data_IF_674855497278
#
_entry.id   IF_674855497278
#
_cell.length_a   1.000
_cell.length_b   1.000
_cell.length_c   1.000
_cell.angle_alpha   90.00
_cell.angle_beta   90.00
_cell.angle_gamma   90.00
#
_symmetry.space_group_name_H-M   'P 1'
#
loop_
_entity.id
_entity.type
_entity.pdbx_description
1 polymer ?
#
# COMPACT_ATOMS: atom_id res chain seq x y z
N UNK A 1 -13.09 4.09 -12.72
CA UNK A 1 -13.25 2.88 -13.00
C UNK A 1 -14.01 2.29 -11.90
N UNK A 2 -13.64 2.14 -10.70
CA UNK A 2 -14.70 1.68 -9.80
C UNK A 2 -15.68 1.62 -9.90
N UNK A 3 -16.71 2.92 -10.21
CA UNK A 3 -18.10 2.83 -10.23
C UNK A 3 -18.90 1.99 -11.45
N UNK A 4 -18.01 1.84 -12.97
CA UNK A 4 -18.46 0.82 -13.72
C UNK A 4 -18.65 -0.70 -12.76
N UNK A 5 -17.31 -1.09 -12.63
CA UNK A 5 -17.21 -2.45 -12.21
C UNK A 5 -17.77 -3.09 -10.67
N UNK A 6 -18.37 -2.24 -10.09
CA UNK A 6 -19.42 -2.36 -8.64
C UNK A 6 -20.66 -2.41 -9.38
N UNK A 7 -20.75 -2.46 -10.54
CA UNK A 7 -22.35 -2.99 -11.06
C UNK A 7 -22.28 -4.42 -11.46
N UNK A 8 -20.84 -4.98 -11.60
CA UNK A 8 -20.70 -5.84 -12.56
C UNK A 8 -20.72 -7.15 -11.33
N UNK A 9 -21.14 -8.48 -11.42
CA UNK A 9 -20.47 -9.24 -10.41
C UNK A 9 -19.02 -10.27 -10.56
N UNK A 10 -18.70 -10.38 -9.30
CA UNK A 10 -17.38 -10.68 -9.00
C UNK A 10 -16.85 -11.09 -10.06
N UNK A 11 -17.39 -12.46 -10.35
CA UNK A 11 -16.72 -13.90 -11.26
C UNK A 11 -16.73 -12.79 -12.84
N UNK A 12 -16.95 -11.82 -13.10
CA UNK A 12 -17.00 -11.22 -14.62
C UNK A 12 -15.88 -9.55 -13.91
N UNK A 13 -15.98 -9.25 -13.43
CA UNK A 13 -15.12 -8.05 -12.44
C UNK A 13 -13.71 -8.31 -12.82
N UNK A 14 -13.57 -9.46 -11.88
CA UNK A 14 -12.16 -9.85 -11.46
C UNK A 14 -11.27 -10.34 -12.99
N UNK A 15 -11.87 -11.59 -13.91
CA UNK A 15 -11.26 -11.53 -14.51
C UNK A 15 -10.48 -10.22 -15.64
N UNK A 16 -11.83 -9.73 -15.95
CA UNK A 16 -11.74 -8.41 -16.57
C UNK A 16 -10.93 -7.27 -16.27
N UNK A 17 -10.49 -7.02 -14.66
CA UNK A 17 -9.29 -5.83 -14.11
C UNK A 17 -8.09 -6.99 -14.14
N UNK A 18 -7.76 -8.35 -14.28
CA UNK A 18 -6.67 -9.14 -14.28
C UNK A 18 -6.34 -8.49 -15.95
N UNK A 19 -6.89 -8.96 -17.11
CA UNK A 19 -6.91 -8.74 -18.18
C UNK A 19 -6.74 -7.50 -18.83
N UNK A 20 -7.33 -6.24 -18.06
CA UNK A 20 -6.69 -4.89 -17.96
C UNK A 20 -4.99 -4.77 -17.56
N UNK A 21 -4.96 -5.07 -15.99
CA UNK A 21 -3.58 -4.88 -15.49
C UNK A 21 -2.30 -5.74 -16.65
N UNK A 22 -3.09 -6.97 -17.44
CA UNK A 22 -1.58 -7.83 -18.09
C UNK A 22 -1.42 -7.05 -19.50
N UNK A 23 -2.55 -6.31 -20.09
CA UNK A 23 -2.23 -5.73 -21.33
C UNK A 23 -1.92 -4.12 -20.87
N UNK A 24 -2.09 -3.62 -20.20
CA UNK A 24 -1.18 -2.57 -19.35
C UNK A 24 0.20 -2.29 -19.29
N UNK A 25 0.55 -3.93 -19.29
CA UNK A 25 2.27 -4.12 -19.27
C UNK A 25 2.89 -4.40 -21.00
N UNK A 26 1.84 -4.21 -21.83
CA UNK A 26 2.34 -3.93 -22.71
C UNK A 26 2.47 -2.65 -23.54
N UNK A 27 2.05 -1.45 -23.30
CA UNK A 27 2.27 -0.56 -23.29
C UNK A 27 3.22 0.42 -22.89
N UNK A 28 4.14 1.11 -23.64
CA UNK A 28 5.69 1.16 -23.49
C UNK A 28 5.73 2.85 -23.24
N UNK A 29 4.42 3.40 -23.74
CA UNK A 29 4.40 4.57 -23.71
C UNK A 29 3.79 5.14 -22.20
N UNK A 30 3.63 4.34 -21.31
CA UNK A 30 3.07 5.17 -19.84
C UNK A 30 4.40 4.64 -18.93
N UNK A 31 5.68 5.27 -19.77
CA UNK A 31 6.33 5.08 -18.40
C UNK A 31 6.79 6.41 -17.67
N UNK A 32 6.53 6.07 -16.23
CA UNK A 32 6.23 7.06 -15.22
C UNK A 32 5.51 8.39 -15.33
N UNK A 33 4.72 8.69 -16.82
CA UNK A 33 3.53 9.71 -16.77
C UNK A 33 2.49 9.49 -15.83
N UNK A 34 2.56 10.24 -14.52
CA UNK A 34 1.12 9.93 -14.06
C UNK A 34 0.70 8.63 -12.90
N UNK A 35 1.49 8.11 -12.85
CA UNK A 35 1.67 6.40 -12.32
C UNK A 35 0.69 5.41 -12.73
N UNK A 36 0.11 5.73 -13.80
CA UNK A 36 -0.94 5.50 -14.45
C UNK A 36 -0.70 3.80 -14.72
N UNK A 37 0.17 3.30 -15.21
CA UNK A 37 0.38 1.74 -15.72
C UNK A 37 0.24 1.24 -13.66
N UNK A 38 0.62 1.54 -12.92
CA UNK A 38 0.63 1.22 -11.67
C UNK A 38 -0.59 1.28 -11.38
N UNK A 39 -1.63 2.09 -11.29
CA UNK A 39 -3.02 2.00 -11.00
C UNK A 39 -4.09 0.50 -11.71
N UNK A 40 -3.34 0.21 -13.14
CA UNK A 40 -3.88 -0.80 -13.80
C UNK A 40 -3.92 -1.70 -12.87
N UNK A 41 -1.91 -2.17 -13.11
CA UNK A 41 -1.62 -3.33 -12.41
C UNK A 41 -2.23 -3.34 -11.31
N UNK A 42 -2.33 -2.54 -10.26
CA UNK A 42 -2.66 -3.15 -9.13
C UNK A 42 -4.72 -2.69 -8.87
N UNK A 43 -5.02 -2.66 -10.14
CA UNK A 43 -6.59 -2.36 -9.78
C UNK A 43 -7.35 -3.36 -9.65
N UNK A 44 -6.82 -5.13 -9.81
CA UNK A 44 -7.64 -6.00 -9.36
C UNK A 44 -7.55 -6.58 -8.20
N UNK A 45 -6.64 -5.83 -7.22
CA UNK A 45 -6.43 -5.95 -5.89
C UNK A 45 -6.65 -5.26 -5.22
N UNK A 46 -7.41 -3.93 -5.61
CA UNK A 46 -8.26 -2.63 -5.02
C UNK A 46 -9.91 -3.43 -5.26
N UNK A 47 -10.33 -3.80 -6.19
CA UNK A 47 -11.59 -4.72 -7.14
C UNK A 47 -11.38 -5.91 -6.05
N UNK A 48 -10.62 -6.39 -5.83
CA UNK A 48 -11.28 -8.10 -4.71
C UNK A 48 -10.72 -7.29 -3.33
N UNK A 49 -10.35 -6.00 -2.93
CA UNK A 49 -10.43 -5.19 -1.34
C UNK A 49 -11.94 -4.80 -1.70
N UNK A 50 -12.89 -4.45 -2.61
CA UNK A 50 -14.08 -4.30 -2.67
C UNK A 50 -15.02 -5.15 -2.43
N UNK A 51 -14.89 -6.09 -3.49
CA UNK A 51 -15.54 -7.26 -3.13
C UNK A 51 -15.20 -8.35 -1.71
N UNK A 52 -14.97 -8.19 -0.87
CA UNK A 52 -13.85 -8.29 0.05
C UNK A 52 -15.28 -8.36 1.29
N UNK A 53 -15.86 -9.49 1.71
CA UNK A 53 -16.77 -8.98 3.39
C UNK A 53 -16.39 -9.94 4.36
N UNK A 54 -16.96 -9.47 4.88
CA UNK A 54 -16.25 -9.38 6.64
C UNK A 54 -16.90 -11.17 6.56
N UNK A 55 -17.69 -11.91 6.24
CA UNK A 55 -17.47 -13.19 6.46
C UNK A 55 -16.31 -14.00 5.38
N UNK A 56 -15.40 -13.88 4.52
CA UNK A 56 -14.05 -14.09 4.14
C UNK A 56 -12.77 -13.54 4.87
N UNK A 57 -12.84 -12.77 5.66
CA UNK A 57 -12.40 -12.80 7.20
C UNK A 57 -12.63 -13.55 8.43
N UNK A 58 -13.70 -14.21 8.33
CA UNK A 58 -13.41 -15.04 9.50
C UNK A 58 -12.79 -16.43 9.04
N UNK A 59 -12.85 -16.81 7.72
CA UNK A 59 -12.32 -17.49 7.17
C UNK A 59 -11.26 -17.80 7.15
N UNK A 60 -10.54 -16.73 6.73
CA UNK A 60 -8.73 -16.26 7.13
C UNK A 60 -8.17 -16.55 7.86
N UNK A 61 -9.07 -16.08 9.20
CA UNK A 61 -8.76 -15.99 10.89
C UNK A 61 -8.54 -17.06 11.49
N UNK A 62 -9.26 -18.64 10.86
CA UNK A 62 -9.06 -20.06 11.50
C UNK A 62 -7.64 -20.81 11.96
N UNK A 63 -7.91 -21.47 13.05
CA UNK A 63 -6.72 -21.77 13.41
C UNK A 63 -5.47 -22.69 12.11
N UNK A 64 -6.25 -23.19 11.10
CA UNK A 64 -5.70 -23.76 9.56
C UNK A 64 -5.29 -22.96 8.68
N UNK A 65 -6.13 -21.77 8.83
CA UNK A 65 -5.36 -20.17 8.04
C UNK A 65 -4.16 -20.04 8.35
N UNK A 66 -4.17 -20.04 9.53
CA UNK A 66 -2.98 -19.46 10.21
C UNK A 66 -1.85 -20.16 10.03
N UNK A 67 -1.47 -21.53 10.39
CA UNK A 67 -0.81 -22.21 10.04
C UNK A 67 -0.26 -22.53 8.36
N UNK A 68 -1.78 -22.58 7.36
CA UNK A 68 -1.40 -22.34 6.08
C UNK A 68 -0.71 -20.74 6.03
N UNK A 69 -1.22 -19.67 6.49
CA UNK A 69 -0.52 -18.12 6.18
C UNK A 69 0.90 -18.21 6.72
N UNK A 70 1.29 -19.52 7.84
CA UNK A 70 2.81 -18.90 8.34
C UNK A 70 3.50 -19.84 7.30
N UNK A 71 2.78 -21.05 6.94
CA UNK A 71 3.90 -21.56 5.61
C UNK A 71 4.04 -20.82 4.59
N UNK A 72 2.94 -20.16 3.84
CA UNK A 72 3.58 -19.00 2.92
C UNK A 72 4.37 -18.32 2.87
N UNK A 73 4.27 -17.64 4.32
CA UNK A 73 5.21 -16.48 4.47
C UNK A 73 6.53 -17.63 4.45
N UNK A 74 6.53 -18.61 5.40
CA UNK A 74 8.21 -18.83 5.48
C UNK A 74 8.46 -19.14 4.09
N UNK A 75 7.68 -20.07 3.46
CA UNK A 75 8.05 -20.13 1.87
C UNK A 75 8.04 -19.32 1.19
N UNK A 76 7.80 -18.18 0.82
CA UNK A 76 8.01 -16.67 0.27
C UNK A 76 9.51 -16.36 0.83
N UNK A 77 9.73 -15.97 2.26
CA UNK A 77 10.80 -15.56 2.57
C UNK A 77 12.28 -16.37 2.41
N UNK A 78 12.15 -17.83 2.71
CA UNK A 78 13.26 -18.63 1.73
C UNK A 78 13.17 -18.59 0.31
N UNK A 79 12.28 -18.31 -0.83
CA UNK A 79 12.89 -17.98 -1.70
C UNK A 79 13.24 -17.04 -2.04
N UNK A 80 12.92 -15.94 -1.24
CA UNK A 80 13.42 -14.24 -1.50
C UNK A 80 14.96 -14.90 -1.50
N UNK A 81 15.57 -15.05 -0.04
CA UNK A 81 16.73 -15.32 0.42
C UNK A 81 17.58 -16.38 -0.73
N UNK A 82 16.95 -17.57 -1.27
CA UNK A 82 17.44 -18.32 -2.02
C UNK A 82 17.83 -17.65 -3.50
N UNK A 83 17.08 -16.63 -3.71
CA UNK A 83 17.59 -16.01 -5.37
C UNK A 83 17.51 -14.59 -4.78
N UNK A 84 18.69 -14.22 -4.50
CA UNK A 84 18.91 -12.31 -4.03
C UNK A 84 18.55 -11.60 -5.53
N UNK A 85 19.07 -12.80 -6.52
CA UNK A 85 19.58 -11.85 -7.93
C UNK A 85 17.96 -11.93 -8.65
N UNK A 86 17.02 -11.93 -7.84
CA UNK A 86 15.24 -11.78 -8.75
C UNK A 86 15.74 -10.27 -9.06
N UNK A 87 14.91 -9.81 -10.22
CA UNK A 87 14.69 -8.62 -10.45
C UNK A 87 13.42 -8.21 -9.86
N UNK A 88 13.51 -7.15 -9.38
CA UNK A 88 12.53 -6.26 -8.51
C UNK A 88 11.59 -5.44 -8.61
N UNK A 89 12.09 -5.18 -10.49
CA UNK A 89 11.12 -4.51 -11.35
C UNK A 89 9.77 -5.48 -11.50
N UNK A 90 10.15 -6.68 -11.34
CA UNK A 90 8.72 -7.23 -11.78
C UNK A 90 7.34 -7.21 -10.86
N UNK A 91 8.02 -7.04 -9.69
CA UNK A 91 6.87 -6.41 -8.62
C UNK A 91 6.47 -5.11 -8.53
N UNK A 92 7.63 -4.46 -8.84
CA UNK A 92 7.06 -3.38 -8.64
C UNK A 92 6.03 -2.47 -9.79
N UNK A 93 5.64 -3.21 -10.82
CA UNK A 93 4.45 -3.28 -11.35
C UNK A 93 4.79 -1.72 -12.75
N UNK A 94 5.92 -1.10 -12.79
CA UNK A 94 5.59 0.09 -13.03
C UNK A 94 7.12 0.12 -14.00
N UNK A 95 7.23 -1.00 -14.87
CA UNK A 95 7.82 -0.92 -15.94
C UNK A 95 7.27 -1.75 -16.46
N UNK A 96 7.08 -1.75 -18.09
CA UNK A 96 6.26 -2.67 -19.32
C UNK A 96 7.30 -3.49 -19.33
N UNK A 97 6.81 -4.83 -20.03
CA UNK A 97 7.25 -6.26 -20.13
C UNK A 97 8.97 -6.13 -20.63
N UNK A 98 8.91 -4.62 -21.87
CA UNK A 98 10.21 -4.56 -22.96
C UNK A 98 11.28 -4.24 -22.48
N UNK A 99 11.05 -3.83 -20.82
CA UNK A 99 12.33 -2.84 -20.44
C UNK A 99 12.83 -4.02 -19.09
N UNK A 100 12.54 -5.59 -18.79
CA UNK A 100 13.30 -6.15 -18.78
C UNK A 100 12.96 -7.90 -18.87
N UNK A 101 12.32 -8.00 -19.84
CA UNK A 101 12.40 -9.41 -20.56
C UNK A 101 12.95 -9.06 -22.29
N UNK A 102 13.31 -10.03 -22.36
CA UNK A 102 13.85 -10.32 -24.03
C UNK A 102 12.34 -10.66 -24.67
N UNK A 103 11.92 -11.41 -23.88
CA UNK A 103 10.32 -11.96 -24.31
C UNK A 103 9.86 -11.98 -23.81
N UNK A 104 8.72 -11.04 -24.65
CA UNK A 104 7.13 -10.10 -24.34
C UNK A 104 6.53 -10.89 -23.62
N UNK A 105 5.97 -12.24 -24.45
CA UNK A 105 4.99 -13.12 -23.80
C UNK A 105 5.33 -13.91 -22.74
N UNK A 106 6.67 -14.09 -22.07
CA UNK A 106 6.65 -14.50 -20.76
C UNK A 106 6.37 -13.55 -19.45
N UNK A 107 6.43 -12.21 -19.98
CA UNK A 107 5.61 -10.89 -19.06
C UNK A 107 4.40 -11.38 -18.38
N UNK A 108 3.80 -11.84 -19.20
CA UNK A 108 2.29 -12.26 -18.46
C UNK A 108 2.36 -13.65 -17.68
N UNK A 109 2.95 -14.27 -17.67
CA UNK A 109 3.18 -15.24 -17.17
C UNK A 109 3.99 -15.32 -15.98
N UNK A 110 4.65 -14.29 -15.68
CA UNK A 110 5.66 -13.89 -14.74
C UNK A 110 4.59 -12.76 -14.47
N UNK A 111 3.47 -12.54 -15.06
CA UNK A 111 2.79 -11.02 -13.95
C UNK A 111 1.68 -11.92 -13.02
N UNK A 112 0.94 -13.18 -13.52
CA UNK A 112 -0.33 -14.02 -12.98
C UNK A 112 0.83 -14.93 -12.27
N UNK A 113 2.19 -15.04 -12.05
CA UNK A 113 2.82 -15.47 -11.09
C UNK A 113 2.90 -14.61 -9.63
N UNK A 114 3.26 -13.64 -10.17
CA UNK A 114 3.34 -12.41 -9.57
C UNK A 114 1.75 -11.63 -8.63
N UNK A 115 0.81 -11.87 -9.40
CA UNK A 115 -0.27 -11.90 -8.77
C UNK A 115 -0.85 -13.03 -7.76
N UNK A 116 -0.25 -14.25 -8.17
CA UNK A 116 -0.93 -15.36 -6.93
C UNK A 116 0.02 -15.08 -6.11
N UNK A 117 1.64 -14.65 -6.00
CA UNK A 117 2.20 -14.52 -4.86
C UNK A 117 1.45 -13.50 -4.26
N UNK A 118 1.66 -12.41 -4.85
CA UNK A 118 0.96 -11.47 -3.88
C UNK A 118 -0.10 -11.82 -3.47
N UNK A 119 -1.47 -12.39 -3.77
CA UNK A 119 -2.86 -12.81 -3.48
C UNK A 119 -2.11 -13.53 -2.01
N UNK A 120 -1.69 -14.65 -2.16
CA UNK A 120 -1.38 -15.60 -1.13
C UNK A 120 -0.32 -14.76 0.23
N UNK A 121 0.13 -14.04 -0.25
CA UNK A 121 0.90 -13.18 0.72
C UNK A 121 -0.02 -12.27 1.32
N UNK A 122 -0.75 -11.50 0.62
CA UNK A 122 -1.95 -10.65 1.07
C UNK A 122 -3.04 -11.53 2.44
N UNK A 123 -3.16 -12.92 1.91
CA UNK A 123 -4.07 -13.83 2.40
C UNK A 123 -3.30 -14.30 3.49
N UNK A 124 -2.24 -14.52 3.77
CA UNK A 124 -1.56 -15.29 5.12
C UNK A 124 -1.30 -14.06 5.72
N UNK A 125 -0.62 -12.90 5.13
CA UNK A 125 -0.97 -11.71 6.51
C UNK A 125 -1.95 -11.27 6.74
N UNK A 126 -3.31 -10.90 6.00
CA UNK A 126 -4.41 -11.43 7.05
C UNK A 126 -5.19 -12.48 7.78
N UNK A 127 -4.40 -13.17 7.77
CA UNK A 127 -4.74 -14.79 9.05
C UNK A 127 -4.14 -14.06 10.03
N UNK A 128 -3.18 -13.45 10.12
CA UNK A 128 -2.29 -13.17 11.54
C UNK A 128 -3.20 -11.65 12.16
N UNK A 129 -3.60 -11.19 11.07
CA UNK A 129 -4.65 -9.87 11.41
C UNK A 129 -5.26 -9.97 12.56
N UNK A 130 -5.01 -9.11 13.92
CA UNK A 130 -5.96 -9.25 15.22
C UNK A 130 -7.09 -8.51 14.58
N UNK A 131 -8.43 -9.38 15.37
CA UNK A 131 -9.99 -9.00 15.59
C UNK A 131 -9.84 -7.06 16.31
N UNK A 132 -8.56 -6.93 17.29
CA UNK A 132 -8.87 -6.41 18.61
C UNK A 132 -8.17 -5.18 17.97
N UNK A 133 -8.80 -3.73 18.55
CA UNK A 133 -8.04 -2.14 18.51
C UNK A 133 -6.67 -2.59 19.03
N UNK A 134 -5.43 -1.71 18.29
CA UNK A 134 -4.72 -1.85 19.31
C UNK A 134 -4.03 -0.74 19.43
N UNK A 135 -3.48 -0.31 20.22
CA UNK A 135 -2.55 0.99 20.36
C UNK A 135 -2.44 1.87 18.90
N UNK A 136 -1.91 0.94 18.44
CA UNK A 136 -1.66 1.71 17.09
C UNK A 136 -2.39 2.00 15.87
N UNK A 137 -3.81 1.18 16.19
CA UNK A 137 -5.09 1.43 15.40
C UNK A 137 -5.12 2.84 15.32
N UNK A 138 -4.85 4.13 16.42
CA UNK A 138 -5.26 5.29 15.89
C UNK A 138 -3.96 6.00 15.12
N UNK A 139 -3.03 5.37 14.79
CA UNK A 139 -1.79 5.89 13.83
C UNK A 139 -2.28 5.20 12.46
N UNK A 140 -2.56 3.72 12.37
CA UNK A 140 -3.12 3.57 11.08
C UNK A 140 -4.47 3.70 10.51
N UNK A 141 -5.59 4.51 11.16
CA UNK A 141 -6.24 5.38 10.35
C UNK A 141 -5.62 6.91 9.40
N UNK A 142 -4.74 7.16 10.02
CA UNK A 142 -4.09 8.25 9.15
C UNK A 142 -3.00 8.06 8.18
N UNK A 143 -2.79 6.48 7.61
CA UNK A 143 -1.96 6.27 6.60
C UNK A 143 -1.75 6.95 5.22
N UNK A 144 -2.99 7.45 5.21
CA UNK A 144 -3.01 7.88 3.89
C UNK A 144 -2.40 9.63 3.70
N UNK A 145 -2.47 9.81 4.70
CA UNK A 145 -1.80 11.35 5.24
C UNK A 145 -0.40 11.11 5.17
N UNK A 146 0.22 10.41 5.52
CA UNK A 146 1.53 9.45 5.77
C UNK A 146 2.26 9.16 4.42
N UNK A 147 1.33 8.37 3.80
CA UNK A 147 1.60 7.97 1.87
C UNK A 147 2.08 9.25 1.18
N UNK A 148 0.74 10.12 1.22
CA UNK A 148 0.88 11.17 0.22
C UNK A 148 2.36 12.50 0.72
N UNK A 149 2.53 12.80 2.08
CA UNK A 149 3.37 13.52 2.44
C UNK A 149 4.66 13.13 2.86
N UNK A 150 5.06 11.54 3.03
CA UNK A 150 6.26 10.77 3.11
C UNK A 150 7.08 11.52 1.42
N UNK A 151 6.48 11.47 0.46
CA UNK A 151 7.31 11.32 -0.76
C UNK A 151 7.78 12.84 -0.86
N UNK A 152 7.85 14.11 0.24
CA UNK A 152 8.22 15.48 0.15
C UNK A 152 9.62 15.00 1.00
N UNK A 153 9.40 14.73 1.71
CA UNK A 153 10.80 13.86 2.67
C UNK A 153 11.73 13.20 2.41
N UNK A 154 11.30 12.29 0.92
CA UNK A 154 12.10 11.40 0.10
C UNK A 154 12.85 12.05 -0.53
N UNK A 155 11.96 13.21 -1.28
CA UNK A 155 12.71 13.97 -2.46
C UNK A 155 13.77 14.90 -1.99
N UNK A 156 13.23 15.71 -0.80
CA UNK A 156 14.04 16.48 0.34
C UNK A 156 15.49 15.59 0.64
N UNK A 157 16.02 14.53 0.55
CA UNK A 157 16.20 13.61 1.10
C UNK A 157 17.00 13.05 0.06
N UNK A 158 16.71 13.15 -0.86
CA UNK A 158 17.20 12.87 -2.45
C UNK A 158 18.24 13.72 -3.23
N UNK A 159 17.62 15.03 -2.76
CA UNK A 159 18.53 16.50 -2.99
C UNK A 159 19.38 16.41 -2.37
N UNK A 160 19.17 16.08 -1.08
CA UNK A 160 20.62 16.51 0.35
C UNK A 160 21.61 15.46 -0.66
N UNK A 161 22.78 15.92 -0.12
CA UNK A 161 24.76 15.36 -0.24
C UNK A 161 24.41 14.07 0.39
N UNK A 162 23.21 13.78 0.85
CA UNK A 162 23.76 12.02 1.72
C UNK A 162 23.45 10.76 0.76
N UNK A 163 24.61 11.07 -0.64
CA UNK A 163 24.53 10.10 -1.58
C UNK A 163 25.37 8.79 -1.28
N UNK A 164 25.78 8.63 -0.04
CA UNK A 164 27.04 7.50 0.23
C UNK A 164 26.21 7.01 1.28
N UNK A 165 25.32 6.90 1.46
CA UNK A 165 24.50 5.83 2.73
C UNK A 165 25.31 4.04 2.76
N UNK A 166 26.34 3.73 3.49
CA UNK A 166 26.94 2.97 4.52
C UNK A 166 26.03 1.60 4.89
N UNK A 167 25.82 0.60 4.44
CA UNK A 167 24.80 -0.38 4.73
C UNK A 167 25.34 -0.97 5.82
N UNK A 168 25.49 -0.60 7.05
CA UNK A 168 26.27 -0.53 8.14
C UNK A 168 25.12 -0.97 8.86
N UNK A 169 24.98 -2.04 9.85
CA UNK A 169 23.43 -2.50 10.64
C UNK A 169 23.30 -0.91 11.55
N UNK A 170 24.33 0.00 11.78
CA UNK A 170 24.33 0.97 12.59
C UNK A 170 22.92 2.46 11.80
N UNK A 171 23.75 2.26 10.43
CA UNK A 171 22.69 3.10 9.53
C UNK A 171 21.36 3.03 9.21
N UNK A 172 21.13 1.21 9.56
CA UNK A 172 20.00 0.39 9.28
C UNK A 172 18.94 1.22 10.30
N UNK A 173 19.82 0.89 11.74
CA UNK A 173 18.87 1.37 12.62
C UNK A 173 18.65 2.55 12.65
N UNK A 174 19.49 3.46 12.31
CA UNK A 174 19.51 5.13 12.22
C UNK A 174 17.89 5.44 11.28
N UNK A 175 18.00 4.79 10.08
CA UNK A 175 16.85 4.73 9.08
C UNK A 175 15.99 5.05 9.62
N UNK A 176 15.48 3.08 10.23
CA UNK A 176 14.35 3.18 10.85
C UNK A 176 13.62 3.36 11.81
N UNK A 177 14.63 4.34 12.92
CA UNK A 177 14.08 5.49 13.58
C UNK A 177 13.61 6.92 13.09
N UNK A 178 14.55 6.98 11.68
CA UNK A 178 13.94 8.48 11.08
C UNK A 178 12.68 7.87 10.40
N UNK A 179 12.54 6.88 10.24
CA UNK A 179 10.90 6.57 8.93
C UNK A 179 10.27 6.32 10.38
N UNK A 180 10.22 5.71 11.49
CA UNK A 180 9.16 5.66 12.63
C UNK A 180 8.86 7.13 13.20
N UNK A 181 9.89 7.73 13.35
CA UNK A 181 9.29 9.09 13.70
C UNK A 181 8.79 10.14 12.95
N UNK A 182 9.03 9.80 11.50
CA UNK A 182 8.37 10.86 10.84
C UNK A 182 7.26 10.05 10.51
N UNK A 183 6.50 8.97 10.58
CA UNK A 183 5.81 8.05 10.21
C UNK A 183 4.43 8.93 11.85
N UNK A 184 4.90 8.61 12.50
CA UNK A 184 4.59 9.05 14.14
C UNK A 184 4.08 10.76 14.24
N UNK A 185 4.96 11.38 13.33
CA UNK A 185 5.12 12.98 12.89
C UNK A 185 3.77 13.53 11.85
N UNK A 186 4.27 12.82 11.04
CA UNK A 186 2.96 12.79 9.71
C UNK A 186 1.62 12.29 10.08
N UNK A 187 1.18 11.17 10.82
CA UNK A 187 0.25 10.69 11.41
C UNK A 187 -0.54 11.22 12.36
N UNK A 188 0.16 12.45 12.88
CA UNK A 188 -0.38 13.61 14.06
C UNK A 188 -1.72 13.54 14.15
N UNK A 189 -2.31 14.24 14.82
CA UNK A 189 -3.43 14.99 14.66
C UNK A 189 -3.38 16.64 14.16
N UNK A 190 -1.84 17.17 14.67
CA UNK A 190 -1.98 18.53 13.93
C UNK A 190 -1.70 18.76 12.29
N UNK A 191 -0.90 17.66 11.98
CA UNK A 191 -0.60 17.52 10.55
C UNK A 191 -1.61 17.07 9.62
N UNK A 192 -2.52 15.95 10.29
CA UNK A 192 -3.87 15.14 9.71
C UNK A 192 -4.95 16.33 9.63
N UNK A 193 -4.87 17.34 10.95
CA UNK A 193 -6.75 18.22 10.46
C UNK A 193 -5.84 19.85 9.58
N UNK A 194 -4.72 19.94 9.49
CA UNK A 194 -3.90 20.93 8.57
C UNK A 194 -3.98 20.34 6.46
N UNK A 195 -3.60 19.04 6.77
CA UNK A 195 -3.48 18.58 5.55
C UNK A 195 -5.13 17.98 5.00
N UNK A 196 -5.82 17.92 5.56
CA UNK A 196 -7.16 17.37 5.39
C UNK A 196 -8.10 18.27 3.98
N UNK A 197 -7.99 19.17 3.86
CA UNK A 197 -8.76 19.77 3.12
C UNK A 197 -7.82 20.04 1.95
N UNK A 198 -6.73 19.69 1.54
CA UNK A 198 -6.11 19.49 0.84
C UNK A 198 -6.53 18.35 0.37
N UNK A 199 -6.30 16.88 0.82
CA UNK A 199 -6.07 15.76 0.58
C UNK A 199 -8.00 15.22 0.12
N UNK A 200 -8.88 15.24 1.69
CA UNK A 200 -10.22 14.51 1.19
C UNK A 200 -10.74 15.75 0.97
N UNK A 201 -11.07 16.90 0.32
CA UNK A 201 -11.91 18.12 0.13
C UNK A 201 -12.54 18.16 1.05
N UNK A 202 -12.63 17.43 2.60
CA UNK A 202 -13.65 18.10 3.60
C UNK A 202 -12.78 18.81 4.52
N UNK A 203 -13.90 19.45 5.27
CA UNK A 203 -13.25 20.55 6.54
C UNK A 203 -13.79 19.77 8.05
N UNK A 204 -14.05 18.66 8.05
CA UNK A 204 -14.74 18.37 8.80
C UNK A 204 -13.55 18.24 9.73
N UNK A 205 -12.40 18.01 10.01
CA UNK A 205 -11.33 18.11 11.50
C UNK A 205 -11.13 19.73 12.07
N UNK A 206 -10.79 20.14 10.67
CA UNK A 206 -11.04 21.73 11.28
C UNK A 206 -12.11 22.38 11.84
N UNK A 207 -13.30 21.92 11.17
CA UNK A 207 -14.67 22.34 11.75
C UNK A 207 -14.68 21.66 13.74
N UNK A 208 -14.00 20.73 13.90
CA UNK A 208 -14.03 20.07 14.82
C UNK A 208 -13.33 20.70 15.88
N UNK A 209 -11.74 21.12 15.09
CA UNK A 209 -11.20 21.58 16.13
C UNK A 209 -11.34 23.30 16.40
N UNK A 210 -11.73 23.92 15.68
CA UNK A 210 -12.55 25.44 15.71
C UNK A 210 -13.62 25.17 16.49
N UNK A 211 -14.80 24.27 16.74
CA UNK A 211 -15.75 24.30 17.38
C UNK A 211 -15.20 23.55 19.30
N UNK A 212 -14.28 22.68 19.74
CA UNK A 212 -13.83 22.43 20.26
C UNK A 212 -13.01 23.82 21.07
N UNK A 213 -12.45 24.56 20.57
CA UNK A 213 -11.29 25.84 20.24
C UNK A 213 -12.55 26.47 21.13
N UNK A 214 -13.57 27.10 20.19
CA UNK A 214 -14.73 28.33 20.62
C UNK A 214 -15.59 27.70 22.00
N UNK A 215 -16.19 26.82 22.38
CA UNK A 215 -16.14 26.14 23.47
C UNK A 215 -15.45 25.68 24.83
N UNK A 216 -14.16 25.86 24.70
CA UNK A 216 -13.41 26.28 25.80
C UNK A 216 -13.39 27.51 26.22
N UNK A 217 -13.36 28.80 25.40
CA UNK A 217 -14.06 29.74 25.54
C UNK A 217 -15.18 30.36 26.49
N UNK A 218 -16.00 29.68 25.97
CA UNK A 218 -17.34 29.69 26.60
C UNK A 218 -17.46 28.94 27.85
N UNK A 219 -16.60 28.54 28.52
CA UNK A 219 -15.87 27.45 29.65
C UNK A 219 -15.38 28.30 30.97
N UNK A 220 -14.78 29.32 30.22
CA UNK A 220 -13.67 30.29 31.37
C UNK A 220 -14.53 31.21 31.31
N UNK A 221 -16.07 32.02 31.66
CA UNK A 221 -16.53 32.99 31.49
C UNK A 221 -17.76 32.64 32.85
N UNK A 222 -17.36 31.38 33.54
CA UNK A 222 -18.42 31.11 34.44
C UNK A 222 -17.29 31.12 35.79
#
# INVERSE_FOLDING_TARGET
MLIGFAKLSARYAMPIAIVIGLVAGYFNQIDGYLSLSRTFVFFPFFLAGFYLTKQHFQYLQTKLAKWIGAGVIIAIVSFIIAHPALNENWFLGSKPYANFLDNRTLGVFIRLFVYAISFASISAFFSFVPKRQLFFTKWGKNTLYVYLLHGFFIKLFREGSVQTVDYKLQTIFLLMAISLGLTIILSSKVVTTIVQPVIELRFSKIRNMFTKWAGRFQKQSY
#
